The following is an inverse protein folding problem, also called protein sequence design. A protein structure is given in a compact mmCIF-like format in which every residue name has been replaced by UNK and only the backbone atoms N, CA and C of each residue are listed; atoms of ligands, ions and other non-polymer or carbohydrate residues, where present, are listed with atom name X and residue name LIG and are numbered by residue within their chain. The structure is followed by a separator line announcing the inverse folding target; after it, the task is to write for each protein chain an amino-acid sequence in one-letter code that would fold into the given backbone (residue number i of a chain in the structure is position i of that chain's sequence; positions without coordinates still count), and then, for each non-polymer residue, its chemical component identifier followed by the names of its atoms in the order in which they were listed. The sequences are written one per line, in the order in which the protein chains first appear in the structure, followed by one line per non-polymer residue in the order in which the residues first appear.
data_IF_534357154101
#
_entry.id   IF_534357154101
#
_cell.length_a   1.000
_cell.length_b   1.000
_cell.length_c   1.000
_cell.angle_alpha   90.00
_cell.angle_beta   90.00
_cell.angle_gamma   90.00
#
_symmetry.space_group_name_H-M   'P 1'
#
loop_
_entity.id
_entity.type
_entity.pdbx_description
1 polymer ?
#
# COMPACT_ATOMS: atom_id res chain seq x y z
N UNK A 1 -10.71 -14.27 7.43
CA UNK A 1 -10.60 -14.39 8.88
C UNK A 1 -9.28 -13.65 9.62
N UNK A 2 -9.73 -12.84 10.28
CA UNK A 2 -8.72 -11.93 11.32
C UNK A 2 -8.41 -12.71 12.64
N UNK A 3 -6.86 -12.71 12.95
CA UNK A 3 -6.42 -12.89 13.95
C UNK A 3 -5.51 -11.84 14.62
N UNK A 4 -5.38 -12.04 15.88
CA UNK A 4 -4.59 -11.54 16.43
C UNK A 4 -3.71 -11.98 16.44
N UNK A 5 -2.34 -11.64 15.92
CA UNK A 5 -1.21 -12.31 16.06
C UNK A 5 -0.40 -12.63 17.16
N UNK A 6 -0.68 -11.37 18.53
CA UNK A 6 0.00 -11.46 19.28
C UNK A 6 -0.27 -12.83 20.51
N UNK A 7 -1.78 -12.18 20.80
CA UNK A 7 -2.85 -13.25 21.44
C UNK A 7 -2.97 -14.14 21.26
N UNK A 8 -2.69 -14.49 20.00
CA UNK A 8 -3.48 -16.01 18.61
C UNK A 8 -5.14 -15.74 19.27
N UNK A 9 -5.50 -14.85 19.30
CA UNK A 9 -7.04 -14.95 19.11
C UNK A 9 -7.41 -14.59 17.91
N UNK A 10 -8.70 -15.21 17.42
CA UNK A 10 -9.93 -15.00 16.47
C UNK A 10 -10.28 -14.05 16.75
N UNK A 11 -10.10 -13.04 16.02
CA UNK A 11 -11.28 -11.57 15.73
C UNK A 11 -12.43 -11.46 15.42
N UNK A 12 -12.40 -12.01 13.72
CA UNK A 12 -13.16 -12.17 13.15
C UNK A 12 -13.06 -13.03 12.16
N UNK A 13 -13.95 -14.18 11.82
CA UNK A 13 -14.47 -14.97 11.21
C UNK A 13 -16.00 -14.99 10.36
N UNK A 14 -15.35 -14.79 9.23
CA UNK A 14 -16.93 -14.94 8.72
C UNK A 14 -16.16 -15.87 7.38
N UNK A 15 -17.46 -16.32 6.82
CA UNK A 15 -17.75 -17.84 6.26
C UNK A 15 -18.95 -17.25 4.85
N UNK A 16 -18.76 -16.58 3.86
CA UNK A 16 -19.53 -16.36 3.17
C UNK A 16 -19.69 -17.85 1.83
N UNK A 17 -20.27 -17.57 0.47
CA UNK A 17 -20.78 -18.51 -0.10
C UNK A 17 -20.12 -18.70 -1.31
N UNK A 18 -18.81 -18.51 -1.30
CA UNK A 18 -17.54 -18.19 -1.82
C UNK A 18 -17.20 -17.95 -2.98
N UNK A 19 -18.45 -16.84 -3.52
CA UNK A 19 -18.90 -16.02 -5.15
C UNK A 19 -17.73 -14.63 -4.55
N UNK A 20 -18.01 -13.79 -3.55
CA UNK A 20 -17.70 -12.77 -3.45
C UNK A 20 -15.74 -12.60 -3.22
N UNK A 21 -15.38 -11.89 -3.84
CA UNK A 21 -13.89 -11.25 -3.99
C UNK A 21 -13.25 -10.71 -2.35
N UNK A 22 -12.31 -11.34 -2.31
CA UNK A 22 -11.45 -10.26 -0.86
C UNK A 22 -11.43 -9.39 -0.81
N UNK A 23 -11.51 -8.44 -1.61
CA UNK A 23 -11.85 -6.69 -1.60
C UNK A 23 -12.73 -6.35 -0.76
N UNK A 24 -14.43 -7.10 -1.20
CA UNK A 24 -15.07 -7.34 -0.24
C UNK A 24 -15.31 -7.21 1.30
N UNK A 25 -14.41 -8.73 1.54
CA UNK A 25 -13.79 -8.97 2.99
C UNK A 25 -12.75 -8.11 3.36
N UNK A 26 -12.02 -7.33 2.90
CA UNK A 26 -10.71 -6.26 3.39
C UNK A 26 -11.75 -4.92 3.68
N UNK A 27 -13.15 -4.48 2.94
CA UNK A 27 -13.41 -3.21 3.13
C UNK A 27 -14.56 -3.14 4.36
N UNK A 28 -14.91 -4.51 4.81
CA UNK A 28 -15.57 -5.13 5.75
C UNK A 28 -15.10 -5.18 6.71
N UNK A 29 -13.80 -5.73 7.18
CA UNK A 29 -12.70 -5.46 8.24
C UNK A 29 -12.40 -4.61 8.52
N UNK A 30 -12.39 -3.39 8.25
CA UNK A 30 -12.17 -1.70 8.67
C UNK A 30 -13.14 -1.21 9.12
N UNK A 31 -14.46 -1.78 9.18
CA UNK A 31 -15.09 -1.07 10.85
C UNK A 31 -14.63 -1.02 11.99
N UNK A 32 -13.86 -1.98 12.23
CA UNK A 32 -13.52 -1.80 14.01
C UNK A 32 -11.86 -1.83 13.41
N UNK A 33 -11.15 -0.60 12.51
CA UNK A 33 -9.79 -0.23 13.05
C UNK A 33 -9.57 0.22 14.18
N UNK A 34 -8.34 -0.27 15.35
CA UNK A 34 -7.95 0.50 16.54
C UNK A 34 -6.54 1.28 15.91
N UNK A 35 -6.94 2.30 16.81
CA UNK A 35 -5.08 3.02 16.63
C UNK A 35 -4.21 2.53 17.12
N UNK A 36 -2.93 2.07 16.74
CA UNK A 36 -1.80 1.93 16.93
C UNK A 36 -1.73 0.03 16.42
N UNK A 37 -2.28 -0.42 16.18
CA UNK A 37 -2.72 -1.57 15.69
C UNK A 37 -1.75 -1.91 14.37
N UNK A 38 -1.06 -3.15 14.17
CA UNK A 38 -0.74 -3.55 12.65
C UNK A 38 -1.54 -4.50 11.86
N UNK A 39 -2.02 -4.23 10.46
CA UNK A 39 -2.38 -4.93 9.83
C UNK A 39 -1.46 -5.35 9.10
N UNK A 40 -1.49 -7.00 8.79
CA UNK A 40 -0.54 -7.86 7.53
C UNK A 40 -1.25 -8.29 6.68
N UNK A 41 -1.12 -8.14 5.58
CA UNK A 41 -2.53 -8.88 4.26
C UNK A 41 -1.72 -8.94 3.32
N UNK A 42 -2.42 -9.68 2.34
CA UNK A 42 -1.96 -9.92 1.15
C UNK A 42 -2.27 -9.29 -0.12
N UNK A 43 -1.64 -9.47 -1.59
CA UNK A 43 -2.42 -8.46 -2.69
C UNK A 43 -4.21 -8.70 -2.39
N UNK A 44 -4.60 -7.53 -2.89
CA UNK A 44 -6.51 -7.57 -3.47
C UNK A 44 -7.08 -7.38 -2.10
N UNK A 45 -6.63 -7.21 -0.73
CA UNK A 45 -7.58 -6.86 0.43
C UNK A 45 -7.58 -5.60 0.73
N UNK A 46 -6.91 -4.70 0.28
CA UNK A 46 -7.42 -3.58 0.36
C UNK A 46 -6.94 -2.50 -1.17
N UNK A 47 -7.67 -1.47 -0.75
CA UNK A 47 -7.15 -0.52 -1.55
C UNK A 47 -6.97 0.85 -1.05
N UNK A 48 -6.57 1.94 -2.18
CA UNK A 48 -6.40 2.86 -1.36
C UNK A 48 -6.84 4.10 -0.36
N UNK A 49 -8.27 3.83 -0.59
CA UNK A 49 -9.08 4.44 0.21
C UNK A 49 -9.37 3.34 1.45
N UNK A 50 -8.91 2.43 1.67
CA UNK A 50 -9.04 1.39 2.69
C UNK A 50 -7.76 1.75 3.68
N UNK A 51 -6.88 1.72 3.25
CA UNK A 51 -5.16 2.30 3.19
C UNK A 51 -5.02 3.71 4.01
N UNK A 52 -5.83 4.63 3.71
CA UNK A 52 -6.46 5.74 3.73
C UNK A 52 -6.98 5.64 5.03
N UNK A 53 -8.10 4.82 5.38
CA UNK A 53 -8.87 4.92 6.64
C UNK A 53 -7.95 4.60 7.69
N UNK A 54 -7.02 3.34 7.06
CA UNK A 54 -6.08 2.77 8.50
C UNK A 54 -5.15 3.67 8.95
N UNK A 55 -4.06 4.65 7.76
CA UNK A 55 -3.52 6.20 8.78
C UNK A 55 -4.46 6.85 9.37
N UNK A 56 -5.42 7.09 8.96
CA UNK A 56 -6.40 8.58 9.79
C UNK A 56 -6.97 8.10 11.10
N UNK A 57 -7.23 6.82 11.54
CA UNK A 57 -6.76 6.21 12.65
C UNK A 57 -5.99 6.04 13.33
N UNK A 58 -4.70 6.21 12.94
CA UNK A 58 -3.12 6.42 13.63
C UNK A 58 -2.76 4.75 14.01
N UNK A 59 -3.40 3.75 12.73
CA UNK A 59 -2.97 2.77 12.19
C UNK A 59 -1.77 2.19 11.48
N UNK A 60 -1.18 1.11 11.32
CA UNK A 60 -0.17 0.71 10.34
C UNK A 60 -0.59 -0.09 9.44
N UNK A 61 0.51 -0.39 8.48
CA UNK A 61 0.17 -1.79 7.75
C UNK A 61 1.35 -2.21 6.92
N UNK A 62 1.30 -3.61 6.64
CA UNK A 62 2.13 -3.79 6.16
C UNK A 62 1.36 -5.15 5.39
N UNK A 63 1.78 -4.82 3.73
CA UNK A 63 1.22 -5.42 2.37
C UNK A 63 1.48 -5.71 1.65
N UNK A 64 1.35 -6.85 0.91
CA UNK A 64 2.11 -6.88 -0.33
C UNK A 64 1.62 -6.48 -1.52
N UNK A 65 2.99 -5.46 -2.53
CA UNK A 65 2.69 -4.84 -3.18
C UNK A 65 1.96 -5.67 -4.61
N UNK A 66 1.49 -5.90 -5.40
CA UNK A 66 1.07 -5.91 -6.46
C UNK A 66 2.45 -5.90 -7.71
N UNK A 67 3.17 -6.89 -8.20
CA UNK A 67 4.19 -6.99 -9.05
C UNK A 67 4.44 -5.63 -10.40
N UNK A 68 3.18 -5.67 -10.78
CA UNK A 68 2.74 -4.37 -11.64
C UNK A 68 2.24 -2.92 -11.47
N UNK A 69 2.87 -2.93 -10.32
CA UNK A 69 2.36 -1.65 -9.32
C UNK A 69 3.55 -0.35 -9.25
N UNK A 70 3.40 0.41 -9.85
CA UNK A 70 4.21 1.22 -10.68
C UNK A 70 4.47 2.24 -9.39
N UNK A 71 6.00 2.67 -8.61
CA UNK A 71 6.11 3.59 -7.77
C UNK A 71 7.10 4.13 -8.29
N UNK A 72 6.47 5.43 -7.73
CA UNK A 72 7.11 6.85 -8.52
C UNK A 72 7.59 7.77 -6.46
N UNK A 73 9.02 8.74 -7.65
CA UNK A 73 8.96 9.60 -6.54
C UNK A 73 8.71 11.21 -6.77
N UNK A 74 8.51 12.09 -6.11
CA UNK A 74 7.79 13.24 -7.11
C UNK A 74 9.23 14.17 -7.63
N UNK A 75 8.64 14.77 -8.50
CA UNK A 75 10.31 15.59 -9.30
C UNK A 75 10.56 16.86 -8.82
N UNK A 76 11.69 17.42 -7.96
CA UNK A 76 11.73 18.60 -7.93
C UNK A 76 11.96 19.34 -8.86
N UNK A 77 12.41 18.82 -10.45
CA UNK A 77 12.54 19.58 -11.64
C UNK A 77 11.51 19.45 -12.66
N UNK A 78 10.74 19.94 -12.43
CA UNK A 78 9.37 19.08 -14.00
C UNK A 78 9.76 20.24 -15.12
N UNK A 79 9.63 19.60 -15.58
CA UNK A 79 9.37 20.01 -16.99
C UNK A 79 8.08 21.47 -17.35
N UNK A 80 8.52 22.24 -18.09
CA UNK A 80 7.66 23.13 -18.57
C UNK A 80 7.45 23.93 -19.79
N UNK A 81 6.28 23.66 -20.13
CA UNK A 81 5.84 24.31 -21.86
C UNK A 81 6.53 25.84 -21.76
N UNK A 82 6.49 26.03 -22.99
CA UNK A 82 7.16 27.76 -23.54
C UNK A 82 6.40 28.50 -22.41
N UNK A 83 4.72 28.53 -22.25
CA UNK A 83 3.89 28.72 -21.74
C UNK A 83 4.07 29.05 -20.35
N UNK A 84 4.82 28.30 -19.54
CA UNK A 84 5.00 28.18 -18.20
C UNK A 84 3.97 27.42 -17.49
N UNK A 85 2.97 26.22 -18.27
CA UNK A 85 2.09 25.66 -17.60
C UNK A 85 3.51 23.94 -17.36
N UNK A 86 3.16 23.63 -16.42
CA UNK A 86 4.35 22.51 -15.88
C UNK A 86 3.50 21.20 -17.03
N UNK A 87 4.73 20.17 -17.46
CA UNK A 87 4.63 19.38 -18.28
C UNK A 87 3.90 18.18 -17.25
N UNK A 88 2.86 17.97 -17.08
CA UNK A 88 2.34 16.44 -15.65
C UNK A 88 2.76 15.39 -16.21
N UNK A 89 3.62 14.98 -17.27
CA UNK A 89 4.45 13.75 -17.41
C UNK A 89 5.48 13.52 -16.43
N UNK A 90 6.69 14.54 -16.07
CA UNK A 90 7.18 14.88 -15.09
C UNK A 90 7.33 15.29 -14.24
N UNK A 91 6.20 15.59 -13.76
CA UNK A 91 6.18 15.51 -12.28
C UNK A 91 6.61 14.82 -11.46
N UNK A 92 6.60 13.42 -12.30
CA UNK A 92 6.73 12.22 -11.10
C UNK A 92 7.85 11.54 -11.31
N UNK A 93 8.97 10.66 -10.90
CA UNK A 93 9.74 9.71 -11.69
C UNK A 93 9.68 8.71 -11.26
N UNK A 94 9.52 7.55 -12.35
CA UNK A 94 9.11 6.49 -12.06
C UNK A 94 10.32 5.39 -11.67
N UNK A 95 10.44 4.67 -10.23
CA UNK A 95 11.59 4.33 -10.15
C UNK A 95 11.66 2.99 -10.38
N UNK A 96 12.79 2.89 -10.82
CA UNK A 96 12.78 1.29 -11.46
C UNK A 96 13.75 0.00 -10.25
N UNK A 97 11.93 -0.40 -9.72
CA UNK A 97 12.00 -1.28 -8.70
C UNK A 97 13.07 -2.53 -8.65
N UNK A 98 13.25 -3.26 -10.03
CA UNK A 98 14.42 -4.19 -10.40
C UNK A 98 15.35 -3.93 -10.37
N UNK A 99 15.96 -2.90 -10.80
CA UNK A 99 17.49 -2.21 -10.69
C UNK A 99 17.22 -1.99 -9.04
N UNK A 100 16.93 -1.83 -8.11
CA UNK A 100 16.62 -1.35 -6.68
C UNK A 100 17.06 -2.54 -5.82
N UNK A 101 16.14 -3.27 -6.57
CA UNK A 101 16.51 -4.39 -5.91
C UNK A 101 17.75 -5.61 -6.04
N UNK A 102 18.06 -5.53 -7.49
CA UNK A 102 18.89 -5.84 -7.09
C UNK A 102 20.35 -5.49 -6.77
N UNK A 103 20.52 -3.91 -6.29
CA UNK A 103 21.35 -3.24 -5.73
C UNK A 103 21.42 -4.06 -4.20
N UNK A 104 20.15 -4.67 -3.91
CA UNK A 104 19.81 -5.11 -2.25
C UNK A 104 20.39 -6.60 -1.97
N UNK A 105 21.34 -6.36 -1.12
CA UNK A 105 21.82 -8.05 0.03
C UNK A 105 20.73 -8.86 0.27
N UNK A 106 21.07 -9.90 0.14
CA UNK A 106 20.26 -10.67 0.50
C UNK A 106 20.02 -10.78 2.28
N UNK A 107 18.02 -10.25 2.56
CA UNK A 107 18.04 -10.29 3.58
C UNK A 107 17.87 -8.83 4.05
N UNK A 108 18.36 -7.71 3.17
CA UNK A 108 18.14 -5.90 3.75
C UNK A 108 17.45 -5.64 2.87
N UNK A 109 16.75 -4.69 3.53
CA UNK A 109 15.73 -3.62 3.77
C UNK A 109 15.97 -2.54 2.93
N UNK A 110 15.48 -1.90 2.27
CA UNK A 110 15.31 -0.26 1.83
C UNK A 110 14.20 0.44 2.18
N UNK A 111 13.90 1.41 3.01
CA UNK A 111 13.08 2.50 2.66
C UNK A 111 13.10 3.89 1.67
N UNK A 112 11.95 3.64 1.03
CA UNK A 112 11.41 4.49 -0.20
C UNK A 112 10.51 6.04 0.67
N UNK A 113 11.15 7.09 1.12
CA UNK A 113 10.48 8.05 1.60
C UNK A 113 9.24 9.14 0.23
N UNK A 114 8.49 9.45 0.97
CA UNK A 114 7.71 9.93 0.04
C UNK A 114 7.28 9.81 -1.45
N UNK A 115 6.75 8.37 -1.39
CA UNK A 115 7.04 7.20 -2.51
C UNK A 115 5.24 7.70 -2.77
N UNK A 116 4.98 7.42 -4.22
CA UNK A 116 3.82 7.54 -4.81
C UNK A 116 3.58 5.90 -5.62
N UNK A 117 2.26 5.88 -5.42
CA UNK A 117 2.01 4.11 -6.39
C UNK A 117 1.16 4.70 -7.46
N UNK A 118 1.01 4.26 -8.83
CA UNK A 118 0.25 4.61 -9.95
C UNK A 118 -0.20 2.74 -10.41
#
# INVERSE_FOLDING_TARGET
MEYDLLSGKFLYVYVGEGRENDKTYGSTSLKTIQPNSLYISGLGYFDLHDLRKIQDKGAYYVLRLKLNSRIYRKNDEPEYFRNGTVKKGTLYIELDMEELMNQLPAGQTMEISEAYIG
#
